data_IF_375151416134
#
_entry.id   IF_375151416134
#
_cell.length_a   1.000
_cell.length_b   1.000
_cell.length_c   1.000
_cell.angle_alpha   90.00
_cell.angle_beta   90.00
_cell.angle_gamma   90.00
#
_symmetry.space_group_name_H-M   'P 1'
#
loop_
_entity.id
_entity.type
_entity.pdbx_description
1 polymer ?
#
# COMPACT_ATOMS: atom_id res chain seq x y z
N UNK A 1 -5.20 17.03 9.97
CA UNK A 1 -6.04 15.68 8.26
C UNK A 1 -7.10 15.28 9.74
N UNK A 2 -8.22 14.89 9.09
CA UNK A 2 -8.95 13.72 10.35
C UNK A 2 -8.94 12.32 9.70
N UNK A 3 -9.39 11.85 10.59
CA UNK A 3 -9.33 10.22 10.87
C UNK A 3 -10.50 9.97 9.68
N UNK A 4 -10.25 8.82 8.71
CA UNK A 4 -11.59 8.73 7.80
C UNK A 4 -12.63 7.74 8.47
N UNK A 5 -12.52 7.17 9.47
CA UNK A 5 -13.73 6.33 10.00
C UNK A 5 -14.28 6.48 11.47
N UNK A 6 -13.22 7.77 11.77
CA UNK A 6 -14.16 8.35 13.15
C UNK A 6 -13.81 9.85 13.39
N UNK A 7 -13.41 10.57 12.67
CA UNK A 7 -12.56 11.85 12.42
C UNK A 7 -12.29 12.77 13.90
N UNK A 8 -11.58 11.77 14.58
CA UNK A 8 -10.78 12.15 15.70
C UNK A 8 -9.74 12.08 14.42
N UNK A 9 -8.14 13.22 15.08
CA UNK A 9 -6.96 13.59 14.74
C UNK A 9 -6.15 12.14 13.69
N UNK A 10 -6.19 12.54 12.86
CA UNK A 10 -5.02 11.63 11.96
C UNK A 10 -3.85 11.42 12.38
N UNK A 11 -2.75 10.37 12.56
CA UNK A 11 -2.07 10.19 12.67
C UNK A 11 -0.61 9.98 11.43
N UNK A 12 -1.29 9.00 10.95
CA UNK A 12 -1.19 9.06 9.78
C UNK A 12 -1.98 9.05 8.46
N UNK A 13 -1.18 8.84 6.42
CA UNK A 13 -1.97 8.50 5.76
C UNK A 13 -1.82 6.99 4.85
N UNK A 14 -2.83 6.44 4.25
CA UNK A 14 -2.91 5.07 4.19
C UNK A 14 -2.05 5.32 2.84
N UNK A 15 -1.23 3.97 2.53
CA UNK A 15 -0.14 4.09 1.42
C UNK A 15 -1.10 4.42 0.31
N UNK A 16 -2.04 3.46 0.24
CA UNK A 16 -2.44 3.37 -1.24
C UNK A 16 -3.88 4.10 -1.88
N UNK A 17 -4.52 5.15 -0.73
CA UNK A 17 -5.22 5.65 -0.77
C UNK A 17 -5.62 7.19 -0.02
N UNK A 18 -4.54 7.50 0.20
CA UNK A 18 -4.03 8.87 1.17
C UNK A 18 -5.05 9.39 2.33
N UNK A 19 -6.36 8.34 2.63
CA UNK A 19 -6.65 8.86 3.79
C UNK A 19 -6.08 8.96 5.08
N UNK A 20 -6.71 10.00 5.62
CA UNK A 20 -5.96 9.94 6.82
C UNK A 20 -6.58 9.06 8.25
N UNK A 21 -5.30 8.43 9.23
CA UNK A 21 -5.63 7.45 10.19
C UNK A 21 -5.66 8.03 11.34
N UNK A 22 -6.28 7.90 12.57
CA UNK A 22 -6.14 7.75 13.99
C UNK A 22 -5.13 6.57 14.10
N UNK A 23 -4.55 6.69 15.12
CA UNK A 23 -3.89 4.89 16.03
C UNK A 23 -4.97 3.67 16.02
N UNK A 24 -6.38 4.31 16.39
CA UNK A 24 -7.00 3.13 16.69
C UNK A 24 -7.23 1.92 14.96
N UNK A 25 -7.84 2.97 13.94
CA UNK A 25 -7.40 2.78 12.85
C UNK A 25 -6.61 2.57 11.72
N UNK A 26 -5.19 3.08 12.40
CA UNK A 26 -3.86 2.64 11.33
C UNK A 26 -3.68 0.89 11.44
N UNK A 27 -3.68 0.47 10.27
CA UNK A 27 -3.23 -1.05 10.25
C UNK A 27 -1.38 -0.63 9.62
N UNK A 28 -0.69 -1.42 9.71
CA UNK A 28 0.22 -1.61 8.76
C UNK A 28 1.28 -3.39 8.26
N UNK A 29 1.40 -2.79 7.19
CA UNK A 29 1.70 -3.74 6.50
C UNK A 29 2.61 -3.66 5.35
N UNK A 30 2.82 -4.90 4.68
CA UNK A 30 4.04 -4.49 3.38
C UNK A 30 3.46 -3.43 2.03
N UNK A 31 4.89 -3.37 2.10
CA UNK A 31 4.69 -2.29 0.85
C UNK A 31 6.00 -2.33 -0.60
N UNK A 32 5.67 -2.99 -1.71
CA UNK A 32 7.04 -2.96 -2.40
C UNK A 32 6.80 -1.82 -3.50
N UNK A 33 8.13 -1.40 -2.99
CA UNK A 33 9.04 -0.06 -3.50
C UNK A 33 8.75 -0.04 -5.05
N UNK A 34 10.15 -0.87 -5.12
CA UNK A 34 10.56 -1.91 -6.56
C UNK A 34 10.78 -2.97 -6.60
N UNK A 35 11.09 -3.31 -7.73
CA UNK A 35 11.29 -4.90 -8.26
C UNK A 35 12.69 -4.47 -9.02
N UNK A 36 14.12 -5.23 -8.71
CA UNK A 36 15.12 -5.38 -9.04
C UNK A 36 15.01 -7.18 -10.12
N UNK A 37 15.86 -7.11 -10.85
CA UNK A 37 16.31 -8.47 -10.85
C UNK A 37 17.70 -8.93 -11.12
N UNK A 38 17.92 -9.86 -10.31
CA UNK A 38 19.52 -10.15 -9.47
C UNK A 38 20.11 -11.11 -10.47
N UNK A 39 20.75 -10.75 -11.52
CA UNK A 39 21.20 -11.47 -12.82
C UNK A 39 22.04 -13.27 -11.31
N UNK A 40 23.05 -12.26 -10.83
CA UNK A 40 23.63 -13.54 -9.67
C UNK A 40 23.07 -13.96 -9.11
N UNK A 41 22.05 -13.91 -8.61
CA UNK A 41 20.49 -15.13 -7.87
C UNK A 41 19.61 -15.18 -9.22
N UNK A 42 19.67 -15.73 -9.91
CA UNK A 42 19.04 -15.61 -11.47
C UNK A 42 17.11 -15.62 -11.10
N UNK A 43 16.71 -14.40 -9.96
CA UNK A 43 15.60 -14.25 -9.84
C UNK A 43 15.58 -12.58 -9.44
N UNK A 44 13.77 -12.31 -9.52
CA UNK A 44 13.13 -10.78 -9.25
C UNK A 44 13.57 -10.83 -7.81
N UNK A 45 13.79 -9.79 -7.04
CA UNK A 45 13.86 -9.15 -5.80
C UNK A 45 12.96 -8.05 -5.35
N UNK A 46 12.57 -8.28 -4.32
CA UNK A 46 11.64 -7.02 -4.08
C UNK A 46 12.21 -6.09 -3.21
N UNK A 47 12.28 -4.38 -2.96
CA UNK A 47 12.33 -3.72 -1.81
C UNK A 47 11.47 -3.72 -1.50
N UNK A 48 10.94 -3.62 -0.23
CA UNK A 48 9.53 -3.61 0.55
C UNK A 48 9.67 -3.00 1.85
N UNK A 49 8.70 -2.02 2.26
CA UNK A 49 8.20 -1.25 3.63
C UNK A 49 7.29 -2.49 4.42
N UNK A 50 8.10 -2.90 5.38
CA UNK A 50 6.86 -3.71 5.91
C UNK A 50 6.17 -3.35 6.94
N UNK A 51 6.17 -2.14 7.32
CA UNK A 51 5.46 -1.41 8.13
C UNK A 51 4.94 0.26 7.58
N UNK A 52 3.99 -0.01 6.55
CA UNK A 52 3.46 1.04 6.02
C UNK A 52 1.98 1.35 6.27
N UNK A 53 1.68 2.28 6.26
CA UNK A 53 0.68 2.72 7.40
C UNK A 53 -0.68 2.35 5.88
N UNK A 54 -1.91 1.35 6.50
CA UNK A 54 -3.07 0.98 6.03
C UNK A 54 -4.03 1.34 6.30
N UNK A 55 -5.37 1.62 5.66
CA UNK A 55 -6.72 1.50 6.23
C UNK A 55 -6.92 0.53 6.51
N UNK A 56 -6.32 -0.50 6.14
CA UNK A 56 -7.46 -2.06 5.62
C UNK A 56 -8.98 -2.02 5.10
N UNK A 57 -9.31 -1.07 4.25
CA UNK A 57 -10.16 -1.04 3.55
C UNK A 57 -9.84 -1.19 1.78
N UNK A 58 -8.47 -0.89 1.76
CA UNK A 58 -7.78 -0.80 0.19
C UNK A 58 -7.77 -2.22 0.24
N UNK A 59 -8.18 -2.63 -0.92
CA UNK A 59 -8.08 -4.07 -1.24
C UNK A 59 -7.60 -4.43 -3.29
N UNK A 60 -6.42 -4.28 -3.14
CA UNK A 60 -6.08 -4.44 -4.44
C UNK A 60 -6.85 -5.78 -5.05
N UNK A 61 -7.19 -5.61 -6.18
CA UNK A 61 -7.61 -6.48 -6.89
C UNK A 61 -6.61 -7.50 -7.17
N UNK A 62 -6.98 -9.22 -7.15
CA UNK A 62 -6.29 -10.38 -6.68
C UNK A 62 -6.07 -10.79 -8.19
N UNK A 63 -6.64 -10.00 -9.37
CA UNK A 63 -5.67 -10.27 -10.86
C UNK A 63 -5.86 -8.91 -11.76
N UNK A 64 -4.49 -8.68 -12.22
CA UNK A 64 -4.75 -7.52 -13.04
C UNK A 64 -6.15 -7.51 -14.27
N UNK A 65 -6.18 -6.35 -14.14
CA UNK A 65 -7.08 -6.02 -14.72
C UNK A 65 -6.66 -5.61 -16.70
N UNK A 66 -7.39 -5.95 -17.74
CA UNK A 66 -7.56 -5.41 -18.85
C UNK A 66 -7.12 -4.17 -18.85
N UNK A 67 -6.12 -3.88 -19.58
CA UNK A 67 -6.45 -2.31 -20.42
C UNK A 67 -6.02 -2.12 -21.79
N UNK A 68 -7.26 -2.30 -22.54
CA UNK A 68 -7.80 -2.81 -24.26
C UNK A 68 -7.04 -1.65 -24.76
N UNK A 69 -7.26 -0.32 -23.97
CA UNK A 69 -7.00 1.06 -24.78
C UNK A 69 -5.82 1.42 -24.61
N UNK A 70 -4.55 0.51 -24.40
CA UNK A 70 -3.16 0.43 -24.16
C UNK A 70 -2.43 -0.51 -25.36
N UNK A 71 -3.20 -1.47 -26.20
CA UNK A 71 -2.70 -2.03 -26.76
C UNK A 71 -2.52 -1.78 -28.12
#
# INVERSE_FOLDING_TARGET
MLCWFCAKAARGSCRFCARGLCEDHAKFGPYLLEVHRSQSRGRAEGLVVEDAVQCGTCRPRPQPVPMPELD
#
